data_IF_012187602472
#
_entry.id   IF_012187602472
#
_cell.length_a   1.000
_cell.length_b   1.000
_cell.length_c   1.000
_cell.angle_alpha   90.00
_cell.angle_beta   90.00
_cell.angle_gamma   90.00
#
_symmetry.space_group_name_H-M   'P 1'
#
loop_
_entity.id
_entity.type
_entity.pdbx_description
1 polymer ?
#
# COMPACT_ATOMS: atom_id res chain seq x y z
N UNK A 1 35.86 40.08 -22.23
CA UNK A 1 37.45 40.02 -21.99
C UNK A 1 37.62 38.48 -21.86
N UNK A 2 38.14 37.99 -23.20
CA UNK A 2 38.27 36.92 -23.42
C UNK A 2 40.02 36.26 -22.69
N UNK A 3 40.12 35.68 -21.45
CA UNK A 3 41.30 35.29 -21.02
C UNK A 3 41.57 34.41 -22.33
N UNK A 4 42.70 34.43 -22.90
CA UNK A 4 43.63 33.98 -24.03
C UNK A 4 44.35 32.79 -23.15
N UNK A 5 43.97 31.41 -23.12
CA UNK A 5 44.54 30.33 -22.27
C UNK A 5 46.51 30.54 -22.39
N UNK A 6 46.94 30.78 -21.60
CA UNK A 6 48.58 30.79 -22.22
C UNK A 6 48.43 29.66 -22.17
N UNK A 7 49.73 29.33 -23.42
CA UNK A 7 50.20 28.17 -24.44
C UNK A 7 50.87 27.62 -22.93
N UNK A 8 51.32 28.30 -22.12
CA UNK A 8 52.22 27.03 -20.99
C UNK A 8 50.69 26.33 -20.20
N UNK A 9 49.46 26.64 -19.71
CA UNK A 9 48.70 25.97 -19.44
C UNK A 9 48.38 24.71 -20.15
N UNK A 10 48.29 25.11 -21.93
CA UNK A 10 47.97 24.08 -22.77
C UNK A 10 48.41 22.89 -22.61
N UNK A 11 50.01 23.45 -22.78
CA UNK A 11 51.31 22.60 -22.89
C UNK A 11 51.40 21.64 -21.21
N UNK A 12 51.60 21.93 -20.55
CA UNK A 12 51.75 21.66 -18.89
C UNK A 12 50.81 20.37 -18.35
N UNK A 13 49.53 20.54 -18.70
CA UNK A 13 48.45 19.42 -18.58
C UNK A 13 47.14 18.83 -19.73
N UNK A 14 47.76 18.77 -20.86
CA UNK A 14 46.33 18.74 -22.04
C UNK A 14 45.19 18.00 -21.53
N UNK A 15 45.06 17.10 -20.91
CA UNK A 15 44.58 16.29 -20.27
C UNK A 15 43.36 16.78 -19.07
N UNK A 16 43.66 17.97 -18.31
CA UNK A 16 43.05 18.62 -16.85
C UNK A 16 42.05 18.86 -17.73
N UNK A 17 41.49 19.76 -18.57
CA UNK A 17 40.31 19.74 -19.46
C UNK A 17 39.43 18.72 -19.70
N UNK A 18 40.16 17.47 -20.11
CA UNK A 18 38.69 16.15 -20.29
C UNK A 18 38.65 16.05 -18.93
N UNK A 19 39.58 15.82 -17.45
CA UNK A 19 39.16 15.19 -16.62
C UNK A 19 38.12 16.34 -15.60
N UNK A 20 38.22 17.38 -15.99
CA UNK A 20 36.85 18.39 -15.43
C UNK A 20 35.67 18.28 -16.27
N UNK A 21 35.75 18.19 -17.55
CA UNK A 21 34.91 17.81 -18.29
C UNK A 21 33.98 16.29 -17.93
N UNK A 22 34.44 15.30 -17.67
CA UNK A 22 34.55 14.20 -17.31
C UNK A 22 33.52 14.25 -15.88
N UNK A 23 34.52 14.71 -14.80
CA UNK A 23 33.65 15.22 -14.03
C UNK A 23 32.46 15.93 -13.53
N UNK A 24 32.05 16.85 -14.64
CA UNK A 24 31.12 17.80 -14.87
C UNK A 24 29.92 16.93 -15.38
N UNK A 25 29.86 16.05 -16.35
CA UNK A 25 29.60 14.93 -17.13
C UNK A 25 29.05 14.03 -16.02
N UNK A 26 29.64 13.54 -15.40
CA UNK A 26 30.02 12.43 -14.69
C UNK A 26 28.89 13.11 -13.40
N UNK A 27 28.84 14.16 -13.04
CA UNK A 27 27.66 14.54 -11.84
C UNK A 27 26.69 15.28 -12.34
N UNK A 28 26.70 15.64 -13.44
CA UNK A 28 25.29 16.16 -13.85
C UNK A 28 24.33 14.38 -14.40
N UNK A 29 25.02 13.68 -15.26
CA UNK A 29 24.26 12.33 -15.52
C UNK A 29 23.96 11.62 -13.93
N UNK A 30 24.64 11.29 -13.16
CA UNK A 30 24.67 10.80 -11.79
C UNK A 30 23.28 11.75 -10.89
N UNK A 31 23.27 12.92 -11.25
CA UNK A 31 22.12 13.45 -10.37
C UNK A 31 20.98 13.76 -10.93
N UNK A 32 21.00 13.30 -12.63
CA UNK A 32 19.64 13.09 -13.54
C UNK A 32 19.19 11.64 -13.26
N UNK A 33 20.35 11.00 -13.40
CA UNK A 33 20.10 9.66 -13.53
C UNK A 33 19.20 9.24 -11.59
N UNK A 34 19.54 9.67 -10.46
CA UNK A 34 19.11 9.26 -9.04
C UNK A 34 18.05 9.95 -8.95
N UNK A 35 17.72 11.64 -9.64
CA UNK A 35 16.52 11.94 -9.50
C UNK A 35 15.53 10.73 -10.01
N UNK A 36 15.67 10.94 -11.49
CA UNK A 36 14.58 10.01 -12.13
C UNK A 36 14.35 8.63 -11.30
N UNK A 37 14.81 7.79 -11.48
CA UNK A 37 15.08 6.67 -10.95
C UNK A 37 14.43 6.51 -9.23
N UNK A 38 14.66 7.40 -8.44
CA UNK A 38 14.00 8.23 -6.95
C UNK A 38 13.04 8.68 -7.38
N UNK A 39 12.30 9.23 -8.10
CA UNK A 39 11.12 9.68 -8.78
C UNK A 39 9.89 8.43 -9.34
N UNK A 40 10.77 7.46 -9.97
CA UNK A 40 9.97 6.22 -10.91
C UNK A 40 9.66 5.29 -9.10
N UNK A 41 10.70 4.73 -8.52
CA UNK A 41 10.66 3.89 -7.41
C UNK A 41 9.78 4.55 -6.52
N UNK A 42 9.42 5.97 -6.30
CA UNK A 42 8.79 6.87 -5.49
C UNK A 42 7.24 5.88 -5.55
N UNK A 43 6.88 6.63 -6.77
CA UNK A 43 5.50 6.23 -8.18
C UNK A 43 4.98 4.72 -7.67
N UNK A 44 6.22 4.02 -7.91
CA UNK A 44 5.59 2.96 -8.10
C UNK A 44 5.80 1.93 -6.93
N UNK A 45 6.12 3.05 -5.43
CA UNK A 45 6.06 2.55 -4.39
C UNK A 45 4.30 2.77 -3.45
N UNK A 46 4.25 4.38 -3.83
CA UNK A 46 2.84 4.81 -3.63
C UNK A 46 1.72 3.90 -4.02
N UNK A 47 1.86 3.12 -4.93
CA UNK A 47 1.04 2.61 -6.29
C UNK A 47 0.71 1.49 -5.32
N UNK A 48 1.77 0.88 -5.08
CA UNK A 48 1.55 -0.39 -4.91
C UNK A 48 0.60 -0.33 -3.49
N UNK A 49 1.46 0.31 -2.68
CA UNK A 49 0.74 0.59 -1.21
C UNK A 49 -0.77 1.03 -1.44
N UNK A 50 -0.84 1.75 -2.04
CA UNK A 50 -2.53 2.39 -2.20
C UNK A 50 -3.50 1.32 -2.61
N UNK A 51 -2.90 0.66 -3.61
CA UNK A 51 -3.58 -0.35 -3.73
C UNK A 51 -3.93 -1.72 -2.67
N UNK A 52 -2.72 -1.78 -2.14
CA UNK A 52 -2.83 -2.98 -0.93
C UNK A 52 -3.88 -2.31 0.03
N UNK A 53 -3.64 -1.29 0.51
CA UNK A 53 -4.64 -0.36 1.46
C UNK A 53 -6.00 -0.63 1.23
N UNK A 54 -6.21 -0.05 0.13
CA UNK A 54 -7.88 -0.05 -0.51
C UNK A 54 -7.93 -1.22 -0.74
N UNK A 55 -7.20 -2.82 -1.09
CA UNK A 55 -8.00 -3.87 -0.73
C UNK A 55 -8.32 -4.34 0.61
N UNK A 56 -7.32 -4.27 1.63
CA UNK A 56 -7.55 -4.64 3.10
C UNK A 56 -8.29 -3.77 3.52
N UNK A 57 -8.86 -2.48 3.14
CA UNK A 57 -9.92 -1.99 3.83
C UNK A 57 -11.75 -2.08 3.32
N UNK A 58 -11.20 -2.59 1.86
CA UNK A 58 -12.38 -3.09 1.55
C UNK A 58 -12.63 -4.61 1.84
N UNK A 59 -11.45 -5.04 2.64
CA UNK A 59 -11.94 -6.63 2.95
C UNK A 59 -12.49 -6.16 4.21
N UNK A 60 -11.69 -5.52 5.49
CA UNK A 60 -12.35 -4.81 6.47
C UNK A 60 -13.82 -4.71 6.72
N UNK A 61 -14.39 -3.74 5.53
CA UNK A 61 -15.55 -3.47 5.31
C UNK A 61 -16.76 -4.47 5.43
N UNK A 62 -16.34 -5.48 4.34
CA UNK A 62 -16.96 -7.00 3.93
C UNK A 62 -17.08 -7.79 5.08
N UNK A 63 -16.01 -8.02 5.84
CA UNK A 63 -15.78 -8.45 6.90
C UNK A 63 -16.50 -8.24 8.31
N UNK A 64 -16.67 -6.85 8.56
CA UNK A 64 -18.01 -6.09 9.44
C UNK A 64 -19.20 -6.17 9.18
N UNK A 65 -19.61 -6.57 8.04
CA UNK A 65 -20.99 -6.36 7.20
C UNK A 65 -21.61 -7.83 6.91
N UNK A 66 -21.06 -8.53 6.72
CA UNK A 66 -21.16 -10.26 6.15
C UNK A 66 -20.19 -11.08 7.00
N UNK A 67 -19.31 -11.04 7.08
CA UNK A 67 -18.59 -11.95 8.01
C UNK A 67 -18.86 -12.32 9.25
N UNK A 68 -18.47 -11.21 10.02
CA UNK A 68 -18.68 -11.68 11.52
C UNK A 68 -19.86 -11.54 12.05
N UNK A 69 -21.53 -11.42 11.49
CA UNK A 69 -22.79 -11.49 11.86
C UNK A 69 -23.07 -13.31 11.74
N UNK A 70 -22.53 -13.95 10.65
CA UNK A 70 -22.31 -15.46 10.25
C UNK A 70 -21.49 -16.05 10.76
N UNK A 71 -20.53 -15.45 12.18
CA UNK A 71 -19.91 -16.73 12.92
C UNK A 71 -19.57 -17.07 14.49
N UNK A 72 -20.00 -17.96 14.72
CA UNK A 72 -20.28 -18.09 16.00
C UNK A 72 -19.67 -17.07 17.24
N UNK A 73 -20.61 -16.86 18.08
CA UNK A 73 -20.32 -15.77 18.93
C UNK A 73 -18.81 -16.08 19.88
N UNK A 74 -18.56 -17.30 20.26
CA UNK A 74 -17.30 -17.26 21.06
C UNK A 74 -16.13 -16.78 19.90
N UNK A 75 -16.08 -17.00 18.84
CA UNK A 75 -15.01 -16.87 17.90
C UNK A 75 -14.85 -15.17 17.67
N UNK A 76 -16.26 -14.94 17.18
CA UNK A 76 -16.87 -13.49 17.07
C UNK A 76 -15.75 -12.06 17.52
N UNK A 77 -15.95 -12.49 19.01
CA UNK A 77 -15.73 -11.40 19.79
C UNK A 77 -13.96 -11.25 19.49
N UNK A 78 -13.09 -12.03 19.15
CA UNK A 78 -11.71 -12.28 19.05
C UNK A 78 -11.04 -11.66 17.75
N UNK A 79 -12.26 -12.35 16.78
CA UNK A 79 -11.79 -11.50 15.12
C UNK A 79 -12.36 -9.79 15.14
N UNK A 80 -13.25 -9.97 16.06
CA UNK A 80 -13.81 -8.32 15.99
C UNK A 80 -12.74 -7.33 16.71
N UNK A 81 -11.70 -7.75 17.61
CA UNK A 81 -10.92 -7.06 18.48
C UNK A 81 -9.39 -6.95 17.38
N UNK A 82 -9.46 -8.22 16.41
CA UNK A 82 -8.41 -8.23 15.58
C UNK A 82 -8.62 -7.59 14.26
N UNK A 83 -10.22 -7.09 14.31
CA UNK A 83 -10.25 -6.13 12.68
C UNK A 83 -10.42 -4.83 13.34
N UNK A 84 -10.75 -4.67 14.30
CA UNK A 84 -10.67 -3.44 15.07
C UNK A 84 -8.99 -3.19 15.03
N UNK A 85 -7.85 -3.90 15.42
CA UNK A 85 -6.57 -3.30 15.66
C UNK A 85 -6.26 -3.12 14.09
N UNK A 86 -7.04 -4.00 12.79
CA UNK A 86 -6.15 -3.60 11.54
C UNK A 86 -6.85 -2.40 11.41
N UNK A 87 -8.06 -1.89 11.55
CA UNK A 87 -8.77 -0.88 11.58
C UNK A 87 -8.11 0.28 11.51
N UNK A 88 -8.05 0.16 13.24
CA UNK A 88 -7.31 1.39 13.74
C UNK A 88 -5.60 1.68 13.02
N UNK A 89 -4.89 0.36 12.38
CA UNK A 89 -3.58 0.19 12.00
C UNK A 89 -3.52 1.21 10.27
N UNK A 90 -4.71 1.00 9.87
CA UNK A 90 -5.26 1.89 8.51
C UNK A 90 -5.23 3.45 9.02
N UNK A 91 -5.90 3.56 9.85
CA UNK A 91 -6.20 4.61 9.83
C UNK A 91 -5.24 6.00 10.18
N UNK A 92 -4.41 5.00 11.17
CA UNK A 92 -2.92 5.54 11.18
C UNK A 92 -1.93 5.68 10.14
N UNK A 93 -2.59 5.21 9.28
CA UNK A 93 -1.61 5.52 7.70
C UNK A 93 -1.07 6.46 7.73
N UNK A 94 -0.11 7.09 6.99
CA UNK A 94 0.24 8.58 7.23
C UNK A 94 -0.59 8.84 5.46
N UNK A 95 -1.55 10.68 6.09
CA UNK A 95 -2.04 10.72 4.65
C UNK A 95 -0.93 11.09 3.56
N UNK A 96 -1.43 11.48 2.40
CA UNK A 96 -0.74 11.79 0.94
C UNK A 96 0.05 13.31 2.05
N UNK A 97 -0.92 13.87 2.03
CA UNK A 97 0.10 15.61 2.76
C UNK A 97 1.35 14.96 4.35
N UNK A 98 1.06 14.11 4.70
CA UNK A 98 1.98 14.04 6.14
C UNK A 98 3.39 13.19 5.36
N UNK A 99 3.35 12.48 4.37
CA UNK A 99 3.87 11.78 3.45
C UNK A 99 5.31 12.58 2.78
N UNK A 100 5.12 14.10 2.20
CA UNK A 100 5.53 14.94 1.40
C UNK A 100 5.73 15.93 2.71
N UNK A 101 5.28 16.45 3.55
CA UNK A 101 5.86 17.48 4.33
C UNK A 101 7.59 17.77 4.94
N UNK A 102 7.81 16.20 4.87
CA UNK A 102 9.56 16.29 5.68
C UNK A 102 10.11 16.73 4.36
N UNK A 103 10.22 16.99 3.18
CA UNK A 103 10.91 17.14 2.13
C UNK A 103 11.35 18.27 1.63
N UNK A 104 11.01 19.48 2.21
CA UNK A 104 10.86 20.98 1.83
C UNK A 104 11.66 21.73 2.89
N UNK A 105 12.58 21.00 3.70
CA UNK A 105 13.47 22.39 4.19
C UNK A 105 14.72 22.79 3.31
N UNK A 106 14.53 23.87 2.70
CA UNK A 106 15.57 24.14 1.80
C UNK A 106 16.82 24.48 2.07
N UNK A 107 16.97 24.85 3.60
CA UNK A 107 18.25 25.39 4.35
C UNK A 107 19.17 23.88 4.48
N UNK A 108 18.52 22.84 3.91
CA UNK A 108 19.60 21.75 4.20
C UNK A 108 19.88 21.35 3.13
N UNK A 109 19.93 21.98 1.90
CA UNK A 109 20.20 21.07 0.73
C UNK A 109 21.21 21.80 -0.51
N UNK A 110 21.74 23.13 0.35
CA UNK A 110 23.30 23.43 -0.02
C UNK A 110 24.80 22.78 -0.06
N UNK A 111 24.72 22.03 1.51
CA UNK A 111 26.41 21.94 2.15
C UNK A 111 26.53 20.87 2.13
N UNK A 112 26.40 19.66 1.25
CA UNK A 112 26.64 18.24 1.11
C UNK A 112 27.79 17.91 -0.22
N UNK A 113 28.40 18.65 -0.61
CA UNK A 113 29.33 18.74 -1.90
C UNK A 113 30.77 18.70 -2.24
N UNK A 114 31.07 19.25 -0.41
CA UNK A 114 32.38 19.95 -0.81
C UNK A 114 33.27 19.89 0.93
N UNK A 115 32.83 18.31 1.38
CA UNK A 115 33.70 18.52 2.78
C UNK A 115 33.87 16.71 3.29
N UNK A 116 35.49 16.49 3.24
CA UNK A 116 35.70 15.07 4.00
C UNK A 116 34.85 14.33 4.98
N UNK A 117 35.02 13.18 4.87
CA UNK A 117 35.26 12.27 5.57
C UNK A 117 34.89 12.37 7.33
N UNK A 118 34.00 12.69 7.78
CA UNK A 118 33.78 12.66 9.19
C UNK A 118 32.20 13.24 9.89
N UNK A 119 31.28 12.73 9.59
CA UNK A 119 30.13 12.43 10.59
C UNK A 119 29.43 12.17 11.06
N UNK A 120 29.41 11.22 12.50
CA UNK A 120 28.09 9.91 12.69
C UNK A 120 26.57 11.22 12.93
N UNK A 121 25.89 10.99 11.90
CA UNK A 121 24.74 11.64 11.54
C UNK A 121 24.09 10.61 11.66
N UNK A 122 23.81 9.59 12.81
CA UNK A 122 22.67 8.94 13.28
C UNK A 122 21.53 9.50 13.94
N UNK A 123 21.37 10.37 14.28
CA UNK A 123 20.30 10.67 15.17
C UNK A 123 19.21 11.60 15.00
N UNK A 124 19.21 12.15 13.77
CA UNK A 124 18.26 12.99 13.40
C UNK A 124 17.13 12.04 12.60
N UNK A 125 17.03 10.77 12.59
CA UNK A 125 16.10 10.18 11.42
C UNK A 125 14.95 9.59 12.40
N UNK A 126 14.77 9.86 13.40
CA UNK A 126 14.38 9.25 14.91
C UNK A 126 12.32 9.38 14.56
N UNK A 127 12.11 10.48 13.75
CA UNK A 127 10.51 10.64 13.53
C UNK A 127 10.53 10.54 11.63
N UNK A 128 11.25 10.23 10.88
CA UNK A 128 11.19 9.82 9.72
C UNK A 128 9.88 8.80 9.55
N UNK A 129 8.77 9.24 9.12
CA UNK A 129 7.37 8.28 9.02
C UNK A 129 8.02 7.35 8.42
N UNK A 130 8.37 6.28 9.22
CA UNK A 130 8.58 4.65 9.09
C UNK A 130 7.00 4.35 8.27
N UNK A 131 6.61 4.64 7.24
CA UNK A 131 5.67 3.75 5.80
C UNK A 131 6.14 2.25 5.70
N UNK A 132 7.16 2.07 6.03
CA UNK A 132 7.44 0.96 5.60
C UNK A 132 6.83 0.07 6.81
N UNK A 133 6.86 0.25 8.25
CA UNK A 133 7.17 -0.46 9.14
C UNK A 133 5.66 -0.38 9.34
N UNK A 134 5.00 0.47 9.51
CA UNK A 134 3.07 1.06 9.23
C UNK A 134 2.62 -0.07 8.13
N UNK A 135 3.23 -0.10 7.01
CA UNK A 135 2.42 -1.14 6.81
C UNK A 135 2.92 -2.38 6.50
N UNK A 136 4.01 -2.87 7.03
CA UNK A 136 4.34 -3.91 7.59
C UNK A 136 3.36 -4.25 8.81
N UNK A 137 3.19 -3.88 9.54
CA UNK A 137 2.29 -3.81 11.23
C UNK A 137 0.90 -4.58 10.46
N UNK A 138 0.19 -3.47 8.96
CA UNK A 138 -0.90 -3.67 8.38
C UNK A 138 -0.89 -5.13 7.61
N UNK A 139 -0.04 -5.37 7.58
CA UNK A 139 -0.29 -6.76 6.17
C UNK A 139 0.09 -8.21 7.65
N UNK A 140 0.84 -7.66 8.68
CA UNK A 140 0.88 -8.83 9.60
C UNK A 140 -0.85 -8.68 10.22
N UNK A 141 -1.01 -7.51 10.75
CA UNK A 141 -2.34 -7.94 11.07
C UNK A 141 -3.69 -8.58 10.29
N UNK A 142 -3.35 -8.06 8.96
CA UNK A 142 -4.44 -8.87 8.10
C UNK A 142 -4.26 -10.07 8.01
N UNK A 143 -3.13 -10.84 7.25
CA UNK A 143 -2.76 -12.15 7.78
C UNK A 143 -3.38 -13.15 9.11
N UNK A 144 -3.19 -11.72 10.32
CA UNK A 144 -3.64 -12.32 11.43
C UNK A 144 -5.09 -13.03 11.71
N UNK A 145 -5.75 -11.54 10.79
CA UNK A 145 -7.17 -11.64 10.62
C UNK A 145 -7.35 -12.54 9.41
N UNK A 146 -7.26 -13.13 8.46
CA UNK A 146 -7.22 -14.13 7.55
C UNK A 146 -7.09 -15.15 8.04
N UNK A 147 -6.07 -15.85 9.11
CA UNK A 147 -6.01 -17.22 9.44
C UNK A 147 -7.16 -17.11 10.72
N UNK A 148 -7.32 -16.24 11.17
CA UNK A 148 -8.72 -16.40 12.13
C UNK A 148 -10.12 -16.62 11.55
N UNK A 149 -9.78 -16.27 10.17
CA UNK A 149 -11.32 -16.62 9.55
C UNK A 149 -11.31 -17.83 8.62
N UNK A 150 -10.14 -18.82 8.79
CA UNK A 150 -9.99 -20.15 8.16
C UNK A 150 -10.03 -19.45 6.88
N UNK A 151 -9.28 -18.36 6.23
CA UNK A 151 -8.89 -18.03 4.86
C UNK A 151 -7.49 -17.68 4.87
N UNK A 152 -6.07 -18.43 5.00
CA UNK A 152 -4.94 -17.62 5.45
C UNK A 152 -4.44 -17.72 3.94
N UNK A 153 -5.10 -17.91 2.33
CA UNK A 153 -4.19 -17.49 0.92
C UNK A 153 -4.88 -16.77 0.80
N UNK A 154 -6.22 -15.80 1.12
CA UNK A 154 -6.45 -14.40 0.99
C UNK A 154 -6.03 -13.85 0.99
N UNK A 155 -5.37 -13.01 -0.31
CA UNK A 155 -4.48 -12.13 -1.03
C UNK A 155 -4.69 -11.68 -1.95
N UNK A 156 -4.22 -10.40 -1.95
CA UNK A 156 -4.62 -9.28 -3.15
C UNK A 156 -3.70 -9.78 -4.72
N UNK A 157 -2.77 -10.35 -4.34
CA UNK A 157 -2.36 -11.25 -5.59
C UNK A 157 -2.82 -12.22 -6.30
N UNK A 158 -3.61 -13.23 -5.36
CA UNK A 158 -4.50 -14.46 -5.81
C UNK A 158 -5.60 -13.74 -6.41
N UNK A 159 -6.41 -12.97 -5.64
CA UNK A 159 -7.67 -11.70 -6.57
C UNK A 159 -7.23 -11.40 -7.94
N UNK A 160 -6.10 -10.87 -7.64
CA UNK A 160 -5.37 -10.25 -9.28
C UNK A 160 -5.36 -11.35 -10.03
N UNK A 161 -4.56 -12.42 -9.85
CA UNK A 161 -4.25 -13.44 -10.86
C UNK A 161 -5.27 -14.17 -10.92
N UNK A 162 -6.41 -14.46 -10.35
CA UNK A 162 -8.06 -15.02 -11.04
C UNK A 162 -8.78 -14.19 -11.97
N UNK A 163 -8.77 -13.04 -11.13
CA UNK A 163 -9.43 -11.79 -12.22
C UNK A 163 -8.93 -11.76 -13.78
N UNK A 164 -7.38 -12.07 -13.83
CA UNK A 164 -6.45 -11.71 -14.48
C UNK A 164 -6.77 -13.04 -16.09
N UNK A 165 -7.18 -14.19 -15.09
CA UNK A 165 -7.49 -15.47 -15.85
C UNK A 165 -8.94 -15.39 -16.58
N UNK A 166 -9.96 -15.17 -15.51
CA UNK A 166 -11.29 -15.04 -15.83
C UNK A 166 -11.64 -13.26 -16.01
N UNK A 167 -11.65 -12.89 -16.93
CA UNK A 167 -12.30 -11.25 -17.64
C UNK A 167 -13.82 -11.39 -17.19
N UNK A 168 -14.35 -12.17 -17.46
CA UNK A 168 -15.90 -12.09 -17.66
C UNK A 168 -16.71 -12.12 -16.40
N UNK A 169 -16.12 -12.61 -15.38
CA UNK A 169 -16.43 -12.40 -13.88
C UNK A 169 -16.48 -11.18 -12.88
N UNK A 170 -15.70 -10.17 -13.88
CA UNK A 170 -15.45 -8.79 -12.95
C UNK A 170 -16.98 -7.91 -12.78
N UNK A 171 -18.17 -8.86 -13.34
CA UNK A 171 -19.73 -7.70 -12.79
C UNK A 171 -20.46 -8.45 -11.96
N UNK A 172 -20.14 -9.84 -11.33
CA UNK A 172 -21.17 -10.74 -10.64
C UNK A 172 -20.85 -10.88 -9.49
N UNK A 173 -21.16 -9.82 -8.88
CA UNK A 173 -21.02 -9.89 -7.18
C UNK A 173 -22.50 -10.36 -7.07
N UNK A 174 -22.89 -12.05 -7.06
CA UNK A 174 -24.69 -12.47 -7.31
C UNK A 174 -24.66 -12.69 -5.64
N UNK A 175 -25.84 -11.84 -5.33
CA UNK A 175 -26.51 -12.03 -4.11
C UNK A 175 -26.90 -13.53 -3.96
N UNK A 176 -25.90 -14.47 -3.46
CA UNK A 176 -26.19 -15.57 -2.71
C UNK A 176 -26.73 -15.45 -1.30
N UNK A 177 -28.17 -14.73 -1.12
CA UNK A 177 -28.38 -14.85 0.11
C UNK A 177 -30.16 -14.28 -0.32
N UNK A 178 -30.71 -16.17 -0.07
CA UNK A 178 -32.71 -15.59 -0.18
C UNK A 178 -33.14 -16.62 -0.89
N UNK A 179 -32.84 -17.73 -1.17
CA UNK A 179 -33.77 -18.80 -0.91
C UNK A 179 -33.93 -20.16 0.19
N UNK A 180 -34.40 -20.16 1.01
CA UNK A 180 -34.83 -21.21 2.01
C UNK A 180 -35.90 -20.80 3.16
N UNK A 181 -36.55 -21.63 3.06
CA UNK A 181 -38.17 -21.94 3.66
C UNK A 181 -38.96 -21.09 3.42
N UNK A 182 -40.31 -21.35 3.08
CA UNK A 182 -41.43 -21.97 4.24
C UNK A 182 -42.14 -22.95 3.06
N UNK A 183 -41.70 -24.30 3.49
CA UNK A 183 -43.33 -25.07 3.03
C UNK A 183 -43.88 -25.38 4.57
N UNK A 184 -44.62 -24.91 5.09
CA UNK A 184 -45.63 -25.16 6.35
C UNK A 184 -46.35 -26.19 5.97
N UNK A 185 -46.84 -27.07 6.56
CA UNK A 185 -47.83 -28.30 6.36
C UNK A 185 -48.71 -27.90 7.66
N UNK A 186 -49.71 -28.06 7.72
CA UNK A 186 -51.20 -28.74 8.27
C UNK A 186 -51.81 -27.57 8.99
N UNK A 187 -52.70 -27.45 8.18
CA UNK A 187 -54.32 -27.69 9.51
C UNK A 187 -55.56 -27.89 8.32
N UNK A 188 -56.41 -28.88 9.12
CA UNK A 188 -57.42 -29.58 8.76
C UNK A 188 -58.58 -28.37 9.33
N UNK A 189 -59.70 -28.63 8.08
CA UNK A 189 -61.33 -27.79 8.37
C UNK A 189 -62.03 -29.04 8.18
N UNK A 190 -62.51 -29.64 9.41
CA UNK A 190 -63.90 -30.67 9.25
C UNK A 190 -64.98 -29.43 9.69
N UNK A 191 -65.73 -29.86 8.80
CA UNK A 191 -67.44 -28.76 8.77
C UNK A 191 -67.66 -29.55 7.40
N UNK A 192 -68.98 -30.77 7.38
CA UNK A 192 -70.01 -30.20 8.20
C UNK A 192 -71.29 -29.82 7.52
N UNK A 193 -71.69 -31.16 6.65
CA UNK A 193 -72.92 -31.20 6.60
C UNK A 193 -73.69 -30.36 5.53
N UNK A 194 -74.35 -30.55 4.47
CA UNK A 194 -75.87 -30.58 4.12
C UNK A 194 -76.32 -31.22 2.85
N UNK A 195 -76.33 -32.35 3.01
CA UNK A 195 -77.83 -33.34 2.11
C UNK A 195 -79.18 -32.32 2.00
N UNK A 196 -79.23 -31.67 0.60
CA UNK A 196 -80.94 -31.57 0.06
C UNK A 196 -80.89 -31.94 -1.21
N UNK A 197 -81.91 -33.03 -2.03
CA UNK A 197 -82.35 -33.35 -3.13
C UNK A 197 -81.58 -34.88 -3.41
#
# INVERSE_FOLDING_TARGET
MNEEASWDDICVNPHESFLELGRREGKEAGLKAGFNDGRSLGQHKALEFGIELGFIRGFVLVAHRDILPSIEIARAEKIAKSLHALQQAIDEFPGPDEMFQHVHDPNNTETMLDDELQSDSETQTRNALDVVGKMQRIRAKFKLVTVQLRIPHFSLKQVMEEAGQNPSNVGSVSNASAQNEVSETNMAAIEGGSSDW
#
